data_IF_073858039908
#
_entry.id   IF_073858039908
#
_cell.length_a   1.000
_cell.length_b   1.000
_cell.length_c   1.000
_cell.angle_alpha   90.00
_cell.angle_beta   90.00
_cell.angle_gamma   90.00
#
_symmetry.space_group_name_H-M   'P 1'
#
loop_
_entity.id
_entity.type
_entity.pdbx_description
1 polymer ?
#
# COMPACT_ATOMS: atom_id res chain seq x y z
N UNK A 1 -9.34 6.77 -11.48
CA UNK A 1 -8.32 5.70 -11.31
C UNK A 1 -9.15 4.48 -11.27
N UNK A 2 -8.88 3.19 -11.28
CA UNK A 2 -9.31 2.06 -11.04
C UNK A 2 -8.16 1.78 -9.79
N UNK A 3 -8.69 1.16 -8.95
CA UNK A 3 -8.00 0.82 -7.83
C UNK A 3 -7.37 -0.75 -8.44
N UNK A 4 -5.85 -0.73 -8.07
CA UNK A 4 -4.69 -1.57 -8.23
C UNK A 4 -4.86 -2.58 -6.87
N UNK A 5 -4.74 -3.87 -7.15
CA UNK A 5 -4.63 -5.10 -5.81
C UNK A 5 -3.22 -4.96 -5.78
N UNK A 6 -2.82 -5.24 -4.55
CA UNK A 6 -1.55 -5.25 -3.83
C UNK A 6 -1.19 -6.39 -4.09
N UNK A 7 -1.38 -7.50 -4.95
CA UNK A 7 -0.88 -8.69 -5.46
C UNK A 7 -0.30 -7.91 -6.83
N UNK A 8 -0.68 -7.28 -7.15
CA UNK A 8 -0.31 -6.79 -8.38
C UNK A 8 0.53 -5.67 -8.96
N UNK A 9 0.90 -5.49 -7.64
CA UNK A 9 2.11 -4.11 -7.54
C UNK A 9 3.29 -3.91 -8.46
N UNK A 10 3.77 -5.22 -8.50
CA UNK A 10 5.15 -5.65 -9.57
C UNK A 10 5.28 -5.72 -10.72
N UNK A 11 3.30 -5.00 -10.99
CA UNK A 11 4.10 -4.63 -12.75
C UNK A 11 3.59 -3.32 -12.91
N UNK A 12 3.17 -2.54 -11.81
CA UNK A 12 3.26 -0.95 -11.80
C UNK A 12 4.54 -0.22 -11.39
N UNK A 13 5.87 -0.67 -11.55
CA UNK A 13 7.03 -0.35 -10.90
C UNK A 13 7.32 1.05 -11.55
N UNK A 14 7.18 1.94 -10.92
CA UNK A 14 7.47 3.69 -11.54
C UNK A 14 6.02 4.65 -11.66
N UNK A 15 5.19 3.79 -11.18
CA UNK A 15 3.66 4.41 -11.88
C UNK A 15 2.78 5.03 -10.75
N UNK A 16 2.11 5.79 -11.19
CA UNK A 16 1.01 6.75 -10.00
C UNK A 16 -0.02 5.48 -9.95
N UNK A 17 -0.75 4.95 -8.96
CA UNK A 17 -1.31 4.07 -8.59
C UNK A 17 -2.20 4.62 -7.42
N UNK A 18 -3.66 3.73 -7.22
CA UNK A 18 -4.21 3.85 -6.47
C UNK A 18 -4.37 2.69 -5.45
N UNK A 19 -4.47 2.52 -4.43
CA UNK A 19 -4.93 1.42 -3.74
C UNK A 19 -6.21 1.85 -2.74
N UNK A 20 -6.72 0.56 -2.44
CA UNK A 20 -7.93 0.68 -1.78
C UNK A 20 -7.94 -0.46 -0.83
N UNK A 21 -7.59 -0.36 0.54
CA UNK A 21 -7.60 -1.70 1.71
C UNK A 21 -7.82 -0.66 2.99
N UNK A 22 -7.48 -1.42 3.73
CA UNK A 22 -7.74 -0.90 5.13
C UNK A 22 -6.34 -1.11 5.60
N UNK A 23 -6.09 -0.37 7.19
CA UNK A 23 -4.99 0.01 7.77
C UNK A 23 -4.68 -1.13 8.89
N UNK A 24 -3.67 -2.08 8.37
CA UNK A 24 -3.14 -2.86 9.13
C UNK A 24 -2.35 -2.55 10.77
N UNK A 25 -1.63 -1.81 10.39
CA UNK A 25 -0.53 -1.59 11.07
C UNK A 25 0.12 -0.35 10.92
N UNK A 26 0.36 1.21 12.19
CA UNK A 26 0.93 1.99 11.85
C UNK A 26 2.22 1.94 12.87
N UNK A 27 3.23 2.05 12.52
CA UNK A 27 4.74 2.94 12.96
C UNK A 27 4.71 4.29 12.84
N UNK A 28 5.83 4.88 13.35
CA UNK A 28 6.30 6.37 13.19
C UNK A 28 8.40 6.29 13.32
N UNK A 29 8.96 7.12 12.75
CA UNK A 29 10.24 6.90 13.14
C UNK A 29 10.64 8.36 12.75
N UNK A 30 10.45 9.34 14.09
CA UNK A 30 10.88 10.79 13.74
C UNK A 30 9.61 11.54 12.93
N UNK A 31 10.11 12.00 11.70
CA UNK A 31 9.29 12.56 10.99
C UNK A 31 8.34 11.81 9.98
N UNK A 32 8.60 10.49 9.85
CA UNK A 32 8.36 9.67 8.48
C UNK A 32 7.69 8.70 9.65
N UNK A 33 6.20 8.69 8.64
CA UNK A 33 4.69 7.58 8.82
C UNK A 33 5.31 6.28 8.38
N UNK A 34 4.69 4.95 9.08
CA UNK A 34 5.16 3.92 7.94
C UNK A 34 3.73 3.28 7.97
N UNK A 35 2.76 3.17 7.22
CA UNK A 35 1.47 2.54 7.25
C UNK A 35 1.73 0.84 6.66
N UNK A 36 1.54 -0.24 7.23
CA UNK A 36 0.98 -1.53 6.91
C UNK A 36 -0.28 -1.45 6.01
N UNK A 37 -0.54 -1.64 5.00
CA UNK A 37 -1.89 -1.48 4.22
C UNK A 37 -2.26 -3.21 4.04
N UNK A 38 -3.58 -3.20 4.04
CA UNK A 38 -3.61 -4.59 3.48
C UNK A 38 -4.99 -4.43 2.56
N UNK A 39 -5.15 -5.17 1.63
CA UNK A 39 -6.48 -5.65 0.82
C UNK A 39 -7.31 -7.01 0.27
N UNK A 40 -6.76 -7.79 0.74
CA UNK A 40 -7.25 -8.84 1.13
C UNK A 40 -6.37 -9.77 -0.16
N UNK A 41 -5.79 -9.38 -0.83
CA UNK A 41 -4.94 -9.74 -1.86
C UNK A 41 -2.97 -9.67 -1.55
N UNK A 42 -3.19 -8.85 -0.03
CA UNK A 42 -1.35 -8.96 0.33
C UNK A 42 -1.52 -8.02 0.96
N UNK A 43 -0.08 -7.94 2.04
CA UNK A 43 0.27 -6.68 2.68
C UNK A 43 1.39 -5.69 1.72
N UNK A 44 0.98 -4.48 1.91
CA UNK A 44 2.26 -3.59 1.40
C UNK A 44 2.23 -2.46 2.49
N UNK A 45 3.39 -2.20 2.62
CA UNK A 45 4.24 -1.09 3.29
C UNK A 45 4.01 0.80 2.44
N UNK A 46 3.35 1.72 2.91
CA UNK A 46 3.35 2.90 2.39
C UNK A 46 3.95 3.93 3.51
#
# INVERSE_FOLDING_TARGET
MQPIRIAAIPQHLGEEVLIQGWLYHKRSSGAIQFLLLRDGSGLMQA
#
